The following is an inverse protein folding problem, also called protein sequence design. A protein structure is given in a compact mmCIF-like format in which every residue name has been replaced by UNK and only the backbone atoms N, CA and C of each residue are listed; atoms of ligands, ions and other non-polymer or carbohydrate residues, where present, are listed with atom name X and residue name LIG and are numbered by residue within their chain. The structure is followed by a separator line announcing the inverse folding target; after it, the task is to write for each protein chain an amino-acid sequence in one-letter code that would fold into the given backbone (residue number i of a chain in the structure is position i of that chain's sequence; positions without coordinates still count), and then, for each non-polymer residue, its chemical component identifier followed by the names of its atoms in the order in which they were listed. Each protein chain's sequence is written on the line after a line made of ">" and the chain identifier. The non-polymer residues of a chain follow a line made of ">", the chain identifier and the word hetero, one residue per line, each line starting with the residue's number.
data_IF_631652774440
#
_entry.id   IF_631652774440
#
_cell.length_a   1.000
_cell.length_b   1.000
_cell.length_c   1.000
_cell.angle_alpha   90.00
_cell.angle_beta   90.00
_cell.angle_gamma   90.00
#
_symmetry.space_group_name_H-M   'P 1'
#
loop_
_entity.id
_entity.type
_entity.pdbx_description
1 polymer ?
#
# COMPACT_ATOMS: atom_id res chain seq x y z
N UNK A 1 35.66 23.35 0.99
CA UNK A 1 34.12 24.21 0.61
C UNK A 1 33.86 23.02 -0.29
N UNK A 2 32.45 22.65 0.32
CA UNK A 2 31.42 21.66 0.09
C UNK A 2 31.20 22.16 -1.65
N UNK A 3 31.48 21.28 -2.48
CA UNK A 3 30.54 21.16 -3.76
C UNK A 3 29.31 21.03 -3.86
N UNK A 4 28.45 22.31 -3.87
CA UNK A 4 26.77 22.16 -4.35
C UNK A 4 27.31 21.80 -5.94
N UNK A 5 26.50 20.52 -6.62
CA UNK A 5 26.60 19.94 -7.77
C UNK A 5 25.40 21.19 -8.18
N UNK A 6 24.81 22.29 -8.36
CA UNK A 6 24.31 23.57 -8.73
C UNK A 6 23.90 24.87 -7.80
N UNK A 7 23.23 25.72 -8.18
CA UNK A 7 22.63 26.58 -8.08
C UNK A 7 21.19 26.98 -8.09
N UNK A 8 20.34 27.45 -7.29
CA UNK A 8 18.96 27.79 -7.49
C UNK A 8 18.70 28.85 -8.60
N UNK A 9 17.16 29.39 -8.86
CA UNK A 9 16.85 30.44 -10.02
C UNK A 9 17.46 31.05 -9.22
N UNK A 10 17.40 31.88 -8.12
CA UNK A 10 18.31 32.95 -7.50
C UNK A 10 19.70 33.17 -7.23
N UNK A 11 20.07 31.65 -7.94
CA UNK A 11 21.96 31.91 -7.21
C UNK A 11 22.57 31.48 -6.40
N UNK A 12 21.01 30.94 -5.10
CA UNK A 12 22.00 30.60 -4.02
C UNK A 12 22.33 29.10 -3.88
N UNK A 13 23.28 28.48 -3.62
CA UNK A 13 23.59 27.18 -3.48
C UNK A 13 22.63 26.28 -2.98
N UNK A 14 22.61 25.37 -3.44
CA UNK A 14 21.78 24.20 -3.50
C UNK A 14 22.33 23.38 -1.77
N UNK A 15 20.94 23.33 -0.41
CA UNK A 15 21.46 22.55 0.76
C UNK A 15 22.40 21.69 0.26
N UNK A 16 23.07 21.27 1.20
CA UNK A 16 24.36 20.20 1.43
C UNK A 16 23.93 18.92 0.72
N UNK A 17 24.14 17.81 0.01
CA UNK A 17 23.76 16.71 -0.42
C UNK A 17 23.00 15.79 0.92
N UNK A 18 23.63 15.66 1.97
CA UNK A 18 23.53 15.69 3.58
C UNK A 18 22.42 16.05 4.05
N UNK A 19 22.12 17.71 3.79
CA UNK A 19 20.73 17.89 4.37
C UNK A 19 19.82 17.41 3.40
N UNK A 20 19.59 17.40 1.92
CA UNK A 20 18.76 17.32 1.42
C UNK A 20 18.32 15.43 0.96
N UNK A 21 19.20 14.74 1.68
CA UNK A 21 19.15 13.41 1.99
C UNK A 21 18.29 13.12 3.39
N UNK A 22 18.18 14.07 4.16
CA UNK A 22 17.97 13.77 5.21
C UNK A 22 16.13 13.73 5.18
N UNK A 23 15.80 12.64 6.02
CA UNK A 23 14.11 12.71 6.02
C UNK A 23 13.47 13.70 6.89
N UNK A 24 12.40 13.89 6.27
CA UNK A 24 11.43 15.05 6.72
C UNK A 24 11.13 14.43 7.94
N UNK A 25 10.60 12.98 8.29
CA UNK A 25 10.39 12.88 10.04
C UNK A 25 11.92 12.92 11.23
N UNK A 26 13.09 12.41 10.76
CA UNK A 26 14.09 12.56 11.05
C UNK A 26 14.03 13.74 12.31
N UNK A 27 14.00 14.01 12.50
CA UNK A 27 13.77 15.18 14.27
C UNK A 27 12.61 15.30 15.00
N UNK A 28 11.21 14.37 14.31
CA UNK A 28 10.19 14.54 14.90
C UNK A 28 9.81 13.35 15.98
N UNK A 29 9.16 13.61 17.01
CA UNK A 29 8.54 13.22 18.29
C UNK A 29 8.22 11.76 17.47
N UNK A 30 8.72 10.36 17.96
CA UNK A 30 8.08 9.11 17.30
C UNK A 30 6.52 8.52 18.13
N UNK A 31 6.43 9.08 19.78
CA UNK A 31 5.02 9.23 19.88
C UNK A 31 3.91 9.56 19.52
N UNK A 32 4.30 10.73 19.23
CA UNK A 32 3.17 11.89 18.69
C UNK A 32 3.16 11.56 17.40
N UNK A 33 4.52 10.62 16.66
CA UNK A 33 3.89 10.37 15.17
C UNK A 33 3.40 9.47 14.91
N UNK A 34 3.07 8.50 16.41
CA UNK A 34 1.81 7.41 16.06
C UNK A 34 1.01 7.62 16.18
N UNK A 35 0.52 8.55 17.87
CA UNK A 35 -0.97 8.67 18.17
C UNK A 35 -2.13 9.48 17.20
N UNK A 36 -1.56 10.39 16.62
CA UNK A 36 -2.67 11.00 16.11
C UNK A 36 -3.01 10.19 14.91
N UNK A 37 -2.30 9.15 14.08
CA UNK A 37 -2.90 8.50 12.94
C UNK A 37 -3.53 7.52 13.73
N UNK A 38 -3.12 6.77 14.58
CA UNK A 38 -4.25 5.83 15.20
C UNK A 38 -5.14 6.26 15.52
N UNK A 39 -4.91 7.41 16.35
CA UNK A 39 -6.58 7.92 16.21
C UNK A 39 -7.52 8.10 15.50
N UNK A 40 -6.87 8.80 14.41
CA UNK A 40 -7.60 8.76 12.58
C UNK A 40 -7.96 7.56 12.28
N UNK A 41 -7.04 6.67 12.35
CA UNK A 41 -7.52 4.89 11.80
C UNK A 41 -8.74 4.59 12.91
N UNK A 42 -8.52 4.80 14.21
CA UNK A 42 -9.53 3.98 14.90
C UNK A 42 -10.84 4.72 14.45
N UNK A 43 -10.88 5.97 14.33
CA UNK A 43 -12.23 6.55 13.98
C UNK A 43 -12.30 6.20 12.26
N UNK A 44 -11.54 5.91 11.46
CA UNK A 44 -12.33 5.35 10.64
C UNK A 44 -13.13 4.29 10.24
N UNK A 45 -12.29 3.39 11.10
CA UNK A 45 -12.86 1.69 11.91
C UNK A 45 -13.61 1.43 11.98
N UNK A 46 -14.30 2.51 13.36
CA UNK A 46 -15.50 2.81 13.67
C UNK A 46 -16.85 3.04 12.52
N UNK A 47 -16.63 4.27 11.79
CA UNK A 47 -17.17 4.51 11.06
C UNK A 47 -17.16 3.24 9.64
N UNK A 48 -16.61 2.58 9.85
CA UNK A 48 -16.68 1.53 8.31
C UNK A 48 -17.20 0.30 9.16
N UNK A 49 -17.33 -0.67 10.69
CA UNK A 49 -17.96 -0.86 11.44
C UNK A 49 -19.09 -1.01 12.10
N UNK A 50 -19.40 0.77 11.99
CA UNK A 50 -20.75 1.20 12.29
C UNK A 50 -21.90 0.54 11.52
N UNK A 51 -22.99 -0.49 12.26
CA UNK A 51 -24.06 -0.97 11.29
C UNK A 51 -23.58 -1.51 10.22
N UNK A 52 -22.56 -2.39 9.67
CA UNK A 52 -21.94 -3.15 8.90
C UNK A 52 -22.30 -3.96 8.72
N UNK A 53 -23.25 -4.83 9.65
CA UNK A 53 -24.69 -5.97 8.86
C UNK A 53 -25.57 -5.29 8.23
N UNK A 54 -25.88 -4.11 8.19
CA UNK A 54 -26.89 -3.59 7.25
C UNK A 54 -26.38 -3.15 5.93
N UNK A 55 -26.80 -3.60 4.86
CA UNK A 55 -27.88 -4.58 4.99
C UNK A 55 -27.77 -5.75 4.59
N UNK A 56 -29.08 -6.25 5.19
CA UNK A 56 -28.73 -8.04 5.72
C UNK A 56 -28.90 -8.83 4.78
N UNK A 57 -28.56 -8.71 4.18
CA UNK A 57 -28.56 -9.58 2.53
C UNK A 57 -27.10 -9.03 1.52
N UNK A 58 -26.73 -9.94 0.81
CA UNK A 58 -25.82 -10.10 -0.39
C UNK A 58 -26.27 -8.49 -0.97
N UNK A 59 -25.54 -8.04 -1.54
CA UNK A 59 -25.47 -6.67 -2.89
C UNK A 59 -24.63 -6.69 -3.29
N UNK A 60 -24.98 -6.16 -4.61
CA UNK A 60 -23.91 -5.92 -5.59
C UNK A 60 -22.87 -7.11 -5.88
N UNK A 61 -21.56 -6.75 -6.13
CA UNK A 61 -20.87 -7.65 -6.26
C UNK A 61 -20.44 -8.56 -5.04
N UNK A 62 -21.01 -8.14 -4.27
CA UNK A 62 -20.94 -9.49 -3.09
C UNK A 62 -21.48 -10.89 -3.15
N UNK A 63 -22.37 -11.20 -4.64
CA UNK A 63 -22.28 -11.72 -4.96
C UNK A 63 -21.52 -12.74 -5.40
N UNK A 64 -20.64 -12.19 -6.16
CA UNK A 64 -19.31 -13.22 -6.62
C UNK A 64 -18.43 -13.21 -5.99
N UNK A 65 -18.05 -11.83 -4.65
CA UNK A 65 -16.15 -11.85 -3.94
C UNK A 65 -17.20 -12.80 -2.68
N UNK A 66 -17.95 -13.03 -1.79
CA UNK A 66 -17.97 -13.12 -0.51
C UNK A 66 -18.69 -14.87 -0.92
N UNK A 67 -18.76 -14.94 -2.16
CA UNK A 67 -18.84 -16.39 -2.70
C UNK A 67 -18.11 -17.41 -2.91
N UNK A 68 -16.98 -16.58 -3.57
CA UNK A 68 -15.66 -16.80 -4.05
C UNK A 68 -15.48 -17.60 -2.99
N UNK A 69 -15.07 -16.05 -2.44
CA UNK A 69 -13.72 -16.58 -1.07
C UNK A 69 -14.81 -17.52 0.32
N UNK A 70 -15.96 -17.99 0.30
CA UNK A 70 -16.04 -18.93 1.04
C UNK A 70 -15.88 -20.32 0.14
N UNK A 71 -16.27 -20.62 -0.78
CA UNK A 71 -15.64 -21.88 -1.80
C UNK A 71 -14.55 -22.13 -2.00
N UNK A 72 -13.48 -21.05 -1.61
CA UNK A 72 -12.00 -21.12 -1.37
C UNK A 72 -11.79 -21.95 0.41
N UNK A 73 -12.30 -21.36 0.78
CA UNK A 73 -11.89 -22.01 2.41
C UNK A 73 -12.56 -23.27 2.57
N UNK A 74 -13.29 -23.53 1.85
CA UNK A 74 -13.96 -24.99 1.69
C UNK A 74 -13.66 -25.87 0.81
N UNK A 75 -13.08 -25.29 -0.62
CA UNK A 75 -12.22 -26.12 -1.35
C UNK A 75 -10.60 -26.31 -1.85
N UNK A 76 -10.53 -25.09 -1.96
CA UNK A 76 -9.31 -24.86 -1.86
C UNK A 76 -9.22 -24.20 -3.79
N UNK A 77 -10.47 -23.85 -4.21
CA UNK A 77 -10.91 -23.35 -5.41
C UNK A 77 -12.05 -22.56 -5.65
N UNK A 78 -12.36 -21.92 -6.32
CA UNK A 78 -13.84 -21.38 -6.48
C UNK A 78 -14.93 -22.29 -7.38
N UNK A 79 -15.80 -22.66 -6.83
CA UNK A 79 -16.50 -23.39 -7.55
C UNK A 79 -17.64 -22.78 -8.06
N UNK A 80 -18.57 -23.26 -9.10
CA UNK A 80 -19.69 -22.82 -9.32
C UNK A 80 -21.13 -22.84 -8.31
N UNK A 81 -21.53 -21.55 -8.36
CA UNK A 81 -23.07 -21.45 -7.11
C UNK A 81 -23.72 -21.46 -8.11
N UNK A 82 -24.89 -22.68 -7.39
CA UNK A 82 -26.23 -22.06 -8.14
C UNK A 82 -27.12 -20.92 -8.27
N UNK A 83 -27.68 -20.67 -9.26
CA UNK A 83 -28.60 -19.44 -8.80
C UNK A 83 -29.57 -19.16 -7.90
N UNK A 84 -30.08 -19.94 -7.32
CA UNK A 84 -30.07 -19.86 -5.70
C UNK A 84 -29.20 -20.05 -4.81
N UNK A 85 -28.17 -19.49 -4.68
CA UNK A 85 -27.02 -19.54 -3.61
C UNK A 85 -27.25 -18.27 -2.66
N UNK A 86 -27.88 -17.04 -3.41
CA UNK A 86 -28.19 -15.90 -2.31
C UNK A 86 -29.50 -15.83 -1.57
N UNK A 87 -30.25 -16.32 -2.15
CA UNK A 87 -31.44 -16.43 -1.20
C UNK A 87 -31.07 -17.58 -0.39
N UNK A 88 -30.57 -18.19 -0.34
CA UNK A 88 -29.95 -19.53 0.68
C UNK A 88 -29.26 -18.63 1.55
N UNK A 89 -28.09 -18.46 1.31
CA UNK A 89 -27.11 -17.35 2.58
C UNK A 89 -27.66 -16.33 2.77
N UNK A 90 -28.79 -15.82 2.21
CA UNK A 90 -29.62 -14.81 3.22
C UNK A 90 -30.26 -15.48 4.41
N UNK A 91 -30.54 -16.63 3.80
CA UNK A 91 -31.59 -17.19 4.59
C UNK A 91 -30.73 -18.42 5.85
N UNK A 92 -29.60 -17.92 5.89
CA UNK A 92 -28.71 -18.46 7.01
C UNK A 92 -28.48 -20.11 6.44
N UNK A 93 -29.13 -20.55 5.10
CA UNK A 93 -28.86 -21.83 4.58
C UNK A 93 -27.61 -22.15 4.13
N UNK A 94 -26.55 -22.67 4.10
CA UNK A 94 -25.41 -23.05 3.46
C UNK A 94 -25.59 -24.65 2.74
N UNK A 95 -26.56 -24.90 2.94
CA UNK A 95 -26.83 -26.43 2.43
C UNK A 95 -27.09 -26.63 0.90
N UNK A 96 -26.19 -27.06 -0.02
CA UNK A 96 -26.49 -27.63 -1.53
C UNK A 96 -26.24 -26.41 -2.58
N UNK A 97 -25.31 -25.36 -2.06
CA UNK A 97 -24.98 -23.98 -2.73
C UNK A 97 -24.16 -24.12 -4.36
N UNK A 98 -23.44 -25.45 -4.09
CA UNK A 98 -22.61 -25.82 -5.29
C UNK A 98 -22.91 -25.90 -6.49
N UNK A 99 -22.99 -26.00 -7.53
CA UNK A 99 -22.85 -26.27 -8.73
C UNK A 99 -22.02 -27.47 -9.07
N UNK A 100 -22.22 -28.08 -9.97
CA UNK A 100 -21.24 -29.09 -10.92
C UNK A 100 -19.91 -28.08 -11.65
N UNK A 101 -18.96 -28.13 -10.61
CA UNK A 101 -17.48 -27.81 -11.66
C UNK A 101 -17.03 -26.49 -11.10
N UNK A 102 -15.92 -26.28 -11.67
CA UNK A 102 -15.30 -24.81 -11.44
C UNK A 102 -15.86 -23.78 -11.64
N UNK A 103 -15.74 -22.54 -11.33
CA UNK A 103 -16.41 -21.34 -11.78
C UNK A 103 -15.34 -21.03 -12.45
N UNK A 104 -15.53 -19.86 -13.44
CA UNK A 104 -14.97 -19.14 -14.34
C UNK A 104 -14.19 -17.59 -13.91
N UNK A 105 -12.74 -17.49 -13.41
CA UNK A 105 -12.49 -16.49 -12.01
C UNK A 105 -11.79 -15.65 -13.24
N UNK A 106 -12.18 -14.25 -12.90
CA UNK A 106 -11.66 -12.60 -14.04
C UNK A 106 -10.74 -12.16 -12.61
N UNK A 107 -10.63 -12.59 -11.67
CA UNK A 107 -9.53 -11.69 -10.81
C UNK A 107 -8.97 -12.55 -9.92
N UNK A 108 -7.48 -12.14 -9.41
CA UNK A 108 -6.78 -13.44 -8.96
C UNK A 108 -7.11 -13.22 -7.42
N UNK A 109 -6.71 -14.35 -6.41
CA UNK A 109 -7.32 -14.86 -5.37
C UNK A 109 -7.01 -14.22 -3.78
N UNK A 110 -5.79 -13.34 -4.08
CA UNK A 110 -5.75 -12.52 -2.65
C UNK A 110 -6.80 -11.98 -1.97
N UNK A 111 -7.24 -10.90 -2.69
CA UNK A 111 -8.50 -10.34 -2.45
C UNK A 111 -9.90 -11.10 -1.78
N UNK A 112 -9.84 -11.78 -2.52
CA UNK A 112 -11.23 -13.35 -1.79
C UNK A 112 -10.29 -14.04 -0.67
N UNK A 113 -9.03 -14.03 0.05
CA UNK A 113 -8.36 -14.71 0.75
C UNK A 113 -8.60 -14.06 2.16
N UNK A 114 -8.46 -12.28 1.67
CA UNK A 114 -8.78 -11.59 2.88
C UNK A 114 -10.21 -11.33 3.20
N UNK A 115 -11.32 -11.69 2.50
CA UNK A 115 -12.55 -11.99 2.51
C UNK A 115 -12.82 -12.97 3.53
N UNK A 116 -12.30 -14.32 2.99
CA UNK A 116 -12.43 -15.58 3.68
C UNK A 116 -12.08 -15.52 5.53
N UNK A 117 -10.67 -14.57 5.40
CA UNK A 117 -10.66 -14.68 6.92
C UNK A 117 -11.73 -13.47 7.60
N UNK A 118 -11.90 -12.57 7.48
CA UNK A 118 -13.19 -12.29 8.18
C UNK A 118 -14.43 -13.47 7.53
N UNK A 119 -14.92 -14.38 6.67
CA UNK A 119 -16.26 -15.14 6.95
C UNK A 119 -15.61 -16.49 8.03
N UNK A 120 -14.51 -16.77 7.97
CA UNK A 120 -13.77 -17.90 8.68
C UNK A 120 -13.85 -17.48 10.60
N UNK A 121 -13.63 -16.02 10.55
CA UNK A 121 -13.57 -15.83 11.98
C UNK A 121 -15.02 -15.18 12.29
N UNK A 122 -16.24 -14.79 11.60
CA UNK A 122 -17.28 -14.52 12.04
C UNK A 122 -18.68 -15.09 11.50
N UNK A 123 -18.52 -16.10 10.59
CA UNK A 123 -19.33 -16.88 9.51
C UNK A 123 -19.61 -16.39 7.98
N UNK A 124 -20.05 -17.00 7.54
CA UNK A 124 -21.25 -16.56 5.94
C UNK A 124 -22.28 -15.93 6.40
N UNK A 125 -21.83 -14.59 6.82
CA UNK A 125 -23.09 -13.91 6.82
C UNK A 125 -22.60 -12.29 6.58
N UNK A 126 -23.30 -11.29 6.73
CA UNK A 126 -23.12 -10.05 6.28
C UNK A 126 -21.98 -9.23 7.35
N UNK A 127 -21.61 -9.48 8.32
CA UNK A 127 -20.38 -9.11 8.91
C UNK A 127 -19.34 -9.77 8.73
N UNK A 128 -19.32 -10.99 8.22
CA UNK A 128 -17.88 -12.29 8.02
C UNK A 128 -17.31 -11.69 6.56
N UNK A 129 -18.81 -11.30 5.87
CA UNK A 129 -17.71 -11.36 4.48
C UNK A 129 -17.73 -9.60 4.74
N UNK A 130 -18.10 -8.85 4.97
CA UNK A 130 -17.63 -7.06 5.11
C UNK A 130 -16.47 -6.63 6.01
N UNK A 131 -16.15 -7.37 7.21
CA UNK A 131 -15.28 -6.86 8.10
C UNK A 131 -13.74 -6.89 7.68
N UNK A 132 -13.56 -7.85 7.02
CA UNK A 132 -12.12 -8.03 6.00
C UNK A 132 -11.72 -6.80 5.42
N UNK A 133 -12.70 -5.40 4.22
CA UNK A 133 -13.06 -5.17 3.73
C UNK A 133 -13.05 -3.58 4.29
N UNK A 134 -13.60 -3.64 5.47
CA UNK A 134 -13.68 -2.32 7.07
C UNK A 134 -12.29 -2.41 7.30
N UNK A 135 -11.93 -3.24 8.03
CA UNK A 135 -10.59 -3.08 8.67
C UNK A 135 -9.87 -2.71 7.92
N UNK A 136 -9.37 -3.16 6.21
CA UNK A 136 -8.32 -3.16 5.15
C UNK A 136 -8.66 -1.51 5.27
N UNK A 137 -9.65 -1.57 4.78
CA UNK A 137 -10.12 0.43 4.46
C UNK A 137 -9.46 1.68 5.87
N UNK A 138 -9.54 0.83 7.37
CA UNK A 138 -8.92 1.83 8.11
C UNK A 138 -7.45 1.69 7.88
N UNK A 139 -7.19 0.28 8.05
CA UNK A 139 -5.37 0.33 7.52
C UNK A 139 -4.94 1.49 6.82
N UNK A 140 -5.72 1.55 5.51
CA UNK A 140 -5.27 2.19 4.12
C UNK A 140 -5.36 3.60 5.06
N UNK A 141 -6.13 3.84 5.71
CA UNK A 141 -6.47 5.39 6.35
C UNK A 141 -5.12 5.43 7.23
N UNK A 142 -4.31 4.59 8.02
CA UNK A 142 -3.22 4.48 8.80
C UNK A 142 -2.28 4.79 7.92
N UNK A 143 -2.22 3.84 6.76
CA UNK A 143 -0.83 4.06 6.33
C UNK A 143 -0.68 4.96 5.03
N UNK A 144 -1.80 5.86 4.54
CA UNK A 144 -1.84 7.08 4.11
C UNK A 144 -1.19 8.34 5.25
N UNK A 145 -1.75 8.22 6.09
CA UNK A 145 -1.46 9.38 7.35
C UNK A 145 0.27 8.68 7.65
N UNK A 146 0.46 7.96 7.41
CA UNK A 146 2.02 7.36 7.67
C UNK A 146 3.05 7.97 6.60
N UNK A 147 2.43 7.33 5.33
CA UNK A 147 3.24 8.23 4.33
C UNK A 147 3.28 9.82 4.05
N UNK A 148 1.96 10.55 4.13
CA UNK A 148 2.06 11.85 4.11
C UNK A 148 2.72 12.41 5.19
N UNK A 149 2.80 11.84 6.05
CA UNK A 149 3.68 12.80 7.52
C UNK A 149 5.13 12.26 7.35
N UNK A 150 5.57 10.98 6.34
CA UNK A 150 6.51 11.16 5.93
C UNK A 150 7.26 11.73 5.20
N UNK A 151 6.18 12.38 4.04
CA UNK A 151 6.66 13.06 2.60
C UNK A 151 7.16 14.53 3.20
N UNK A 152 5.98 15.20 4.20
CA UNK A 152 5.71 16.39 4.92
C UNK A 152 6.76 17.14 5.92
N UNK A 153 6.70 15.79 7.06
CA UNK A 153 7.57 15.99 7.82
C UNK A 153 6.15 16.57 8.97
N UNK A 154 5.17 16.85 8.55
CA UNK A 154 4.59 17.18 9.43
C UNK A 154 3.29 16.06 9.94
N UNK A 155 2.69 15.99 11.19
CA UNK A 155 2.06 14.88 11.59
C UNK A 155 0.73 15.81 11.60
N UNK A 156 0.34 16.78 11.37
CA UNK A 156 -0.75 17.25 10.91
C UNK A 156 -1.33 17.11 10.03
N UNK A 157 -0.35 17.27 9.14
CA UNK A 157 -0.86 16.72 7.65
C UNK A 157 -0.98 15.58 7.12
N UNK A 158 -0.08 14.59 7.64
CA UNK A 158 -0.40 13.53 8.29
C UNK A 158 -1.92 13.06 8.16
N UNK A 159 -2.15 13.43 9.46
CA UNK A 159 -3.59 13.20 10.06
C UNK A 159 -4.55 13.74 9.17
N UNK A 160 -4.59 14.84 8.56
CA UNK A 160 -5.42 15.59 7.84
C UNK A 160 -5.64 14.83 6.46
N UNK A 161 -4.56 14.50 5.63
CA UNK A 161 -4.96 13.51 4.75
C UNK A 161 -5.46 12.17 4.62
N UNK A 162 -5.06 11.73 6.32
CA UNK A 162 -6.03 10.63 6.59
C UNK A 162 -7.49 10.60 7.12
N UNK A 163 -8.03 11.68 7.35
CA UNK A 163 -8.73 12.26 7.97
C UNK A 163 -9.79 12.66 6.43
N UNK A 164 -9.61 13.29 5.65
CA UNK A 164 -9.80 13.45 4.69
C UNK A 164 -10.39 11.58 3.76
N UNK A 165 -9.33 11.28 3.86
CA UNK A 165 -10.10 9.64 2.87
C UNK A 165 -10.73 8.44 4.15
N UNK A 166 -10.65 9.40 5.16
CA UNK A 166 -11.42 8.71 6.12
C UNK A 166 -12.88 8.70 5.74
N UNK A 167 -12.93 10.06 5.54
CA UNK A 167 -14.74 10.84 5.49
C UNK A 167 -14.78 10.57 3.87
N UNK A 168 -14.04 10.44 2.47
CA UNK A 168 -14.70 10.41 1.45
C UNK A 168 -15.63 9.32 1.60
N UNK A 169 -16.48 9.47 0.89
CA UNK A 169 -17.64 9.03 0.72
C UNK A 169 -17.68 7.28 -0.16
N UNK A 170 -16.52 7.56 -1.26
CA UNK A 170 -16.32 6.19 -2.49
C UNK A 170 -15.14 5.35 -1.62
N UNK A 171 -14.66 5.73 -1.01
CA UNK A 171 -13.49 5.26 0.17
C UNK A 171 -14.06 4.49 1.35
N UNK A 172 -14.98 5.03 1.77
CA UNK A 172 -16.16 4.65 2.78
C UNK A 172 -17.31 3.46 2.47
N UNK A 173 -17.82 3.90 1.19
CA UNK A 173 -18.84 2.89 1.03
C UNK A 173 -18.09 1.20 -0.12
N UNK A 174 -16.47 1.59 -0.39
CA UNK A 174 -16.14 0.39 -1.06
C UNK A 174 -15.54 -0.17 0.00
N UNK A 175 -15.27 0.26 1.46
CA UNK A 175 -14.58 -0.74 2.51
C UNK A 175 -15.76 -1.05 2.99
N UNK A 176 -16.61 -1.20 2.93
CA UNK A 176 -18.13 -1.55 3.61
C UNK A 176 -18.77 -2.66 3.33
N UNK A 177 -17.87 -2.64 1.70
CA UNK A 177 -18.86 -4.16 1.04
C UNK A 177 -17.94 -5.09 0.90
N UNK A 178 -18.01 -6.12 0.45
CA UNK A 178 -17.17 -7.36 0.44
C UNK A 178 -17.06 -7.24 -0.87
N UNK A 179 -15.78 -6.02 -1.60
CA UNK A 179 -15.32 -5.82 -3.03
C UNK A 179 -13.58 -6.13 -2.91
N UNK A 180 -13.22 -6.18 -3.77
CA UNK A 180 -11.82 -6.64 -4.38
C UNK A 180 -10.92 -5.20 -4.33
N UNK A 181 -12.14 -4.37 -5.27
CA UNK A 181 -11.13 -2.62 -5.05
C UNK A 181 -10.52 -2.03 -3.88
N UNK A 182 -11.28 -2.46 -2.40
CA UNK A 182 -10.73 -2.29 -1.44
C UNK A 182 -9.42 -2.86 -0.85
N UNK A 183 -8.84 -4.07 -1.22
CA UNK A 183 -7.86 -4.81 -0.99
C UNK A 183 -6.75 -4.36 -1.73
N UNK A 184 -6.89 -3.99 -3.17
CA UNK A 184 -6.00 -2.97 -4.07
C UNK A 184 -5.73 -1.89 -3.75
N UNK A 185 -6.75 -0.94 -3.32
CA UNK A 185 -6.21 0.23 -3.14
C UNK A 185 -5.25 -0.01 -1.83
N UNK A 186 -5.37 -0.67 -0.58
CA UNK A 186 -4.79 -0.44 0.45
C UNK A 186 -2.99 -1.61 0.16
N UNK A 187 -3.06 -2.35 -0.94
CA UNK A 187 -1.75 -3.07 -0.92
C UNK A 187 -1.26 -1.49 -1.94
N UNK A 188 -1.65 -0.90 -2.95
CA UNK A 188 -1.32 -0.22 -3.47
C UNK A 188 -0.78 0.95 -2.07
N UNK A 189 -1.25 1.50 -1.59
CA UNK A 189 -0.77 2.28 -0.41
C UNK A 189 0.36 1.81 -0.16
N UNK A 190 0.57 1.22 0.47
CA UNK A 190 1.32 0.55 1.65
C UNK A 190 2.46 0.37 0.09
N UNK A 191 2.82 -0.37 -0.78
CA UNK A 191 3.86 -0.47 -2.07
C UNK A 191 4.48 1.20 -1.84
N UNK A 192 3.46 2.26 -2.25
CA UNK A 192 3.89 3.61 -2.48
C UNK A 192 4.56 4.21 -1.15
N UNK A 193 4.09 3.73 0.15
CA UNK A 193 4.85 3.82 1.73
C UNK A 193 5.96 3.40 1.69
N UNK A 194 6.02 2.22 1.21
CA UNK A 194 7.28 1.38 1.25
C UNK A 194 8.39 1.92 0.26
N UNK A 195 8.05 2.23 -0.97
CA UNK A 195 8.99 2.89 -2.01
C UNK A 195 9.25 4.25 -1.37
N UNK A 196 8.00 5.03 -0.59
CA UNK A 196 8.90 6.31 0.05
C UNK A 196 9.60 5.82 1.58
N UNK A 197 9.56 5.14 2.12
CA UNK A 197 10.55 4.74 3.08
C UNK A 197 11.69 4.12 2.30
N UNK A 198 11.79 3.45 1.43
CA UNK A 198 13.17 3.53 0.49
C UNK A 198 13.93 3.92 0.20
N UNK A 199 13.58 5.20 -0.50
CA UNK A 199 13.73 6.26 -0.76
C UNK A 199 14.52 7.49 -0.17
N UNK A 200 14.17 7.06 1.42
CA UNK A 200 14.36 7.68 2.67
C UNK A 200 15.84 6.92 2.95
N UNK A 201 15.62 6.08 2.90
CA UNK A 201 17.06 4.82 3.33
C UNK A 201 17.38 4.72 2.71
N UNK A 202 17.49 4.31 1.24
CA UNK A 202 18.34 4.49 0.19
C UNK A 202 19.36 5.30 -0.05
N UNK A 203 18.93 6.53 -0.17
CA UNK A 203 19.67 7.62 -0.27
C UNK A 203 20.57 8.27 1.07
N UNK A 204 20.20 7.44 2.39
CA UNK A 204 20.94 7.46 3.71
C UNK A 204 21.85 6.57 3.23
N UNK A 205 21.64 5.28 3.04
CA UNK A 205 22.93 3.99 2.33
C UNK A 205 23.50 4.84 1.56
N UNK A 206 23.40 5.45 0.75
CA UNK A 206 23.81 5.92 -0.57
C UNK A 206 25.23 6.66 -0.49
N UNK A 207 24.66 7.30 0.94
CA UNK A 207 25.82 8.49 1.01
C UNK A 207 26.71 7.86 2.18
N UNK A 208 26.12 7.12 2.71
CA UNK A 208 27.18 6.25 3.81
C UNK A 208 28.43 5.60 3.31
N UNK A 209 27.69 4.96 2.26
CA UNK A 209 28.58 4.21 1.06
C UNK A 209 29.17 4.84 0.55
N UNK A 210 28.84 6.09 -0.19
CA UNK A 210 30.23 6.97 -1.04
C UNK A 210 30.46 7.64 0.36
N UNK A 211 30.91 8.51 1.52
CA UNK A 211 31.86 8.62 2.06
C UNK A 211 32.79 7.65 2.82
N UNK A 212 32.30 6.50 2.89
CA UNK A 212 32.99 4.97 3.09
C UNK A 212 34.35 4.74 2.30
N UNK A 213 34.35 4.98 0.36
CA UNK A 213 34.72 4.57 0.03
C UNK A 213 35.67 5.70 -0.20
N UNK A 214 36.30 6.92 0.50
CA UNK A 214 36.77 7.56 0.40
C UNK A 214 36.52 8.78 -0.60
N UNK A 215 35.77 8.87 -1.42
CA UNK A 215 35.08 9.52 -1.89
C UNK A 215 34.44 11.22 -1.87
N UNK A 216 34.88 12.24 -2.13
CA UNK A 216 34.60 13.72 -1.97
C UNK A 216 33.36 13.64 -2.59
N UNK A 217 32.17 14.31 -1.95
CA UNK A 217 30.85 14.27 -2.48
C UNK A 217 31.06 15.61 -3.76
N UNK A 218 30.98 15.31 -5.11
CA UNK A 218 31.09 16.24 -5.58
C UNK A 218 32.22 15.72 -6.90
N UNK A 219 33.23 15.35 -6.48
CA UNK A 219 34.30 14.08 -7.71
C UNK A 219 33.66 13.55 -8.20
N UNK A 220 34.02 13.64 -9.58
CA UNK A 220 33.24 12.42 -10.27
C UNK A 220 33.31 11.06 -10.10
N UNK A 221 32.42 10.07 -9.77
CA UNK A 221 32.73 8.70 -10.01
C UNK A 221 32.63 8.18 -11.06
N UNK A 222 33.08 7.08 -11.28
CA UNK A 222 32.91 6.95 -12.88
C UNK A 222 32.42 5.48 -12.38
N UNK A 223 31.33 5.12 -13.49
CA UNK A 223 30.24 3.62 -13.26
C UNK A 223 29.18 4.09 -12.60
N UNK A 224 28.74 2.73 -11.93
CA UNK A 224 27.03 2.72 -11.33
C UNK A 224 27.43 3.45 -9.98
N UNK A 225 28.23 3.78 -9.44
CA UNK A 225 28.73 3.94 -8.04
C UNK A 225 28.54 2.34 -6.97
N UNK A 226 28.55 2.93 -5.96
CA UNK A 226 28.14 1.45 -4.91
C UNK A 226 27.17 0.84 -4.73
N UNK A 227 27.32 -0.43 -6.16
CA UNK A 227 26.14 -0.96 -6.57
C UNK A 227 25.88 -1.94 -5.53
N UNK A 228 27.05 -2.98 -5.21
CA UNK A 228 26.44 -4.32 -3.96
C UNK A 228 26.31 -3.85 -2.33
N UNK A 229 26.52 -2.82 -2.62
CA UNK A 229 26.07 -2.20 -0.86
C UNK A 229 24.55 -1.65 -1.24
N UNK A 230 23.95 -1.68 -2.43
CA UNK A 230 22.36 -1.11 -2.78
C UNK A 230 21.40 -2.35 -3.34
N UNK A 231 22.26 -3.65 -3.46
CA UNK A 231 21.37 -4.80 -3.95
C UNK A 231 20.21 -5.19 -2.74
N UNK A 232 20.59 -5.21 -1.33
CA UNK A 232 19.14 -5.28 -0.37
C UNK A 232 18.58 -4.04 0.06
N UNK A 233 17.78 -4.31 -0.59
CA UNK A 233 16.84 -2.79 0.03
C UNK A 233 15.56 -3.82 0.64
N UNK A 234 15.34 -3.44 2.27
CA UNK A 234 14.60 -4.46 2.96
C UNK A 234 12.61 -3.64 2.02
N UNK A 235 13.02 -2.29 2.53
CA UNK A 235 11.60 -1.54 2.00
C UNK A 235 11.31 -1.68 0.39
N UNK A 236 12.26 -1.78 -0.28
CA UNK A 236 11.98 -2.35 -2.01
C UNK A 236 11.73 -3.66 -1.92
N UNK A 237 11.98 -4.80 -1.36
CA UNK A 237 11.53 -6.16 -1.24
C UNK A 237 9.89 -6.12 -0.77
N UNK A 238 9.83 -5.23 0.47
CA UNK A 238 8.57 -4.92 1.58
C UNK A 238 7.51 -4.33 0.12
N UNK A 239 7.65 -3.37 -0.73
CA UNK A 239 7.28 -2.36 -1.55
C UNK A 239 6.73 -3.40 -2.59
N UNK A 240 7.90 -4.57 -3.53
CA UNK A 240 7.09 -5.59 -4.43
C UNK A 240 6.31 -6.51 -3.84
N UNK A 241 6.61 -7.31 -2.74
CA UNK A 241 5.14 -8.17 -2.13
C UNK A 241 4.14 -7.22 -1.83
N UNK A 242 4.13 -5.95 -1.58
CA UNK A 242 2.83 -5.14 -1.57
C UNK A 242 2.62 -4.94 -3.20
N UNK A 243 3.07 -5.16 -3.93
CA UNK A 243 2.90 -4.13 -5.34
C UNK A 243 2.46 -6.31 -5.90
N UNK A 244 3.22 -7.10 -5.80
CA UNK A 244 2.64 -8.57 -6.06
C UNK A 244 1.28 -8.49 -5.66
N UNK A 245 0.86 -8.40 -3.90
CA UNK A 245 -0.28 -8.79 -3.60
C UNK A 245 -1.43 -8.01 -4.25
N UNK A 246 -0.94 -6.65 -5.05
CA UNK A 246 -2.00 -6.02 -5.14
C UNK A 246 -2.37 -6.36 -6.78
N UNK A 247 -1.34 -6.94 -7.35
CA UNK A 247 -1.49 -7.65 -8.76
C UNK A 247 -2.79 -9.11 -8.28
N UNK A 248 -2.03 -9.34 -7.54
CA UNK A 248 -3.07 -10.77 -6.99
C UNK A 248 -4.03 -10.86 -6.39
N UNK A 249 -5.02 -9.15 -6.20
CA UNK A 249 -6.18 -9.24 -5.56
C UNK A 249 -6.84 -8.44 -7.31
N UNK A 250 -6.22 -7.61 -7.73
CA UNK A 250 -6.80 -6.94 -9.20
C UNK A 250 -5.53 -7.37 -10.39
N UNK A 251 -5.87 -7.27 -11.69
CA UNK A 251 -4.78 -7.04 -12.89
C UNK A 251 -4.50 -5.62 -13.09
N UNK A 252 -5.40 -4.81 -12.65
CA UNK A 252 -5.06 -3.06 -12.53
C UNK A 252 -3.74 -2.62 -11.74
N UNK A 253 -3.56 -3.32 -11.06
CA UNK A 253 -2.36 -3.37 -10.05
C UNK A 253 -0.96 -3.31 -10.65
N UNK A 254 -1.03 -3.92 -12.36
CA UNK A 254 0.18 -3.66 -13.00
C UNK A 254 0.50 -2.60 -13.40
N UNK A 255 -0.35 -1.96 -13.84
CA UNK A 255 -0.35 -0.28 -15.03
C UNK A 255 0.30 0.63 -13.74
N UNK A 256 -0.06 0.11 -12.20
CA UNK A 256 0.20 1.41 -11.40
C UNK A 256 1.37 1.04 -10.94
N UNK A 257 2.16 -0.63 -10.79
CA UNK A 257 3.64 -1.14 -10.40
C UNK A 257 4.62 -0.45 -11.58
N UNK A 258 3.99 -0.40 -13.14
CA UNK A 258 4.74 0.09 -14.12
C UNK A 258 5.14 1.58 -13.86
N UNK A 259 4.17 2.81 -13.61
CA UNK A 259 4.60 3.22 -13.25
C UNK A 259 5.32 4.00 -12.32
N UNK A 260 5.38 3.66 -10.83
CA UNK A 260 5.73 3.71 -9.92
C UNK A 260 7.07 2.24 -10.09
N UNK A 261 7.15 1.94 -10.83
CA UNK A 261 8.51 1.08 -11.60
C UNK A 261 9.74 2.40 -12.12
N UNK A 262 9.42 2.78 -13.05
CA UNK A 262 9.44 4.44 -13.83
C UNK A 262 10.25 5.37 -12.48
N UNK A 263 8.88 5.90 -11.62
CA UNK A 263 9.68 7.06 -10.34
C UNK A 263 10.67 6.49 -9.71
N UNK A 264 10.84 5.12 -9.60
CA UNK A 264 11.67 4.52 -8.74
C UNK A 264 13.02 4.74 -9.83
N UNK A 265 12.90 4.49 -10.60
CA UNK A 265 14.04 4.65 -11.79
C UNK A 265 14.60 6.13 -11.24
N UNK A 266 13.70 6.78 -11.81
CA UNK A 266 13.61 8.48 -11.55
C UNK A 266 14.72 8.68 -10.38
N UNK A 267 13.96 8.50 -9.07
CA UNK A 267 14.10 8.08 -7.95
C UNK A 267 16.12 8.18 -7.73
N UNK A 268 16.36 7.11 -7.80
CA UNK A 268 17.81 5.94 -7.78
C UNK A 268 18.49 6.84 -8.48
N UNK A 269 17.56 7.43 -9.94
CA UNK A 269 18.79 8.06 -11.07
C UNK A 269 19.33 9.13 -10.23
N UNK A 270 18.15 9.75 -9.84
CA UNK A 270 18.54 11.36 -9.07
C UNK A 270 19.20 11.57 -7.98
N UNK A 271 19.16 10.06 -7.26
CA UNK A 271 20.18 9.80 -5.87
C UNK A 271 21.11 10.16 -6.47
N UNK A 272 21.99 8.77 -7.55
CA UNK A 272 23.43 8.78 -7.72
C UNK A 272 24.25 9.89 -9.05
N UNK A 273 23.09 10.63 -9.18
CA UNK A 273 23.43 11.85 -9.82
C UNK A 273 24.07 13.16 -8.59
N UNK A 274 22.76 13.58 -7.57
CA UNK A 274 23.43 14.28 -6.88
C UNK A 274 24.65 13.83 -5.90
N UNK A 275 25.22 12.55 -6.85
CA UNK A 275 26.57 12.07 -5.71
C UNK A 275 28.18 12.90 -6.84
N UNK A 276 27.48 12.86 -8.06
CA UNK A 276 28.51 12.80 -8.80
C UNK A 276 28.39 11.26 -9.52
N UNK A 277 27.56 10.54 -9.69
CA UNK A 277 27.78 9.14 -10.64
C UNK A 277 27.51 10.10 -11.88
N UNK A 278 28.69 9.45 -12.80
CA UNK A 278 28.63 9.53 -14.04
C UNK A 278 27.46 8.71 -14.97
N UNK A 279 27.61 7.39 -15.03
CA UNK A 279 26.29 6.76 -15.53
C UNK A 279 25.28 6.65 -14.46
N UNK A 280 24.61 7.61 -14.34
CA UNK A 280 23.58 7.59 -13.49
C UNK A 280 22.13 7.29 -14.11
N UNK A 281 21.97 7.30 -15.29
CA UNK A 281 20.79 7.38 -15.96
C UNK A 281 20.78 6.01 -16.92
N UNK A 282 22.43 5.36 -16.81
CA UNK A 282 22.08 3.83 -17.65
C UNK A 282 22.32 2.70 -16.46
#
# INVERSE_FOLDING_TARGET
>A
MRATLGRTASGAPFPAVRQRFAAAVAGSPRLVGWLGPLAVSAFALLLRLWDIHQPDEITFDETYYAKDAYSLQEFGYVRQFKESADEKINAGDLSGLYAEGPAQIVHPEVGKWMLALGIRAFGMDPVGWRVGAAVTGALTVLVLCRMVRRLSGSTLVGCLAGLLLALDGLHLVMSRLALLDGFLAFWLVCAAACLVADRDWGRQRLLTLHERAGATVGAPVVGFGPVRGMLLRPWRLAAGVCFGLACGSKWNGVVVLAAFGLLTWAWDAGARRALGVSAAWL
#
